data_IF_811774166610
#
_entry.id   IF_811774166610
#
_cell.length_a   1.000
_cell.length_b   1.000
_cell.length_c   1.000
_cell.angle_alpha   90.00
_cell.angle_beta   90.00
_cell.angle_gamma   90.00
#
_symmetry.space_group_name_H-M   'P 1'
#
loop_
_entity.id
_entity.type
_entity.pdbx_description
1 polymer ?
#
# COMPACT_ATOMS: atom_id res chain seq x y z
N UNK A 1 -1.07 -29.62 -2.93
CA UNK A 1 -0.43 -30.04 -4.88
C UNK A 1 -1.51 -28.83 -5.80
N UNK A 2 -1.11 -28.18 -5.59
CA UNK A 2 -1.65 -26.45 -6.09
C UNK A 2 -1.07 -25.96 -6.75
N UNK A 3 0.55 -25.97 -6.33
CA UNK A 3 1.53 -25.54 -6.86
C UNK A 3 1.72 -25.53 -8.22
N UNK A 4 1.76 -26.90 -8.84
CA UNK A 4 2.11 -26.92 -10.71
C UNK A 4 0.39 -25.63 -11.16
N UNK A 5 -0.70 -25.54 -10.42
CA UNK A 5 -1.39 -25.03 -11.68
C UNK A 5 -1.59 -23.46 -11.28
N UNK A 6 -0.08 -23.41 -10.33
CA UNK A 6 -0.42 -22.23 -10.12
C UNK A 6 0.75 -21.68 -11.16
N UNK A 7 1.82 -22.57 -11.46
CA UNK A 7 2.79 -22.14 -12.42
C UNK A 7 2.75 -22.06 -13.56
N UNK A 8 1.79 -23.11 -14.07
CA UNK A 8 1.15 -23.40 -15.35
C UNK A 8 0.11 -21.80 -15.95
N UNK A 9 -0.52 -21.81 -15.18
CA UNK A 9 -1.21 -20.01 -14.93
C UNK A 9 0.00 -19.08 -15.01
N UNK A 10 1.00 -18.69 -14.19
CA UNK A 10 2.13 -17.68 -14.56
C UNK A 10 2.83 -17.62 -15.74
N UNK A 11 3.07 -18.52 -16.08
CA UNK A 11 3.11 -19.44 -17.54
C UNK A 11 2.93 -19.24 -18.62
N UNK A 12 1.47 -18.98 -18.33
CA UNK A 12 0.66 -18.98 -19.69
C UNK A 12 0.58 -17.12 -20.02
N UNK A 13 0.35 -16.61 -18.29
CA UNK A 13 0.73 -14.69 -18.25
C UNK A 13 1.56 -14.36 -18.90
N UNK A 14 2.71 -15.08 -19.21
CA UNK A 14 4.19 -14.52 -19.67
C UNK A 14 3.74 -14.93 -21.28
N UNK A 15 3.29 -16.22 -21.35
CA UNK A 15 3.01 -16.41 -22.99
C UNK A 15 1.97 -15.51 -23.25
N UNK A 16 1.14 -15.50 -23.03
CA UNK A 16 -0.46 -14.53 -23.37
C UNK A 16 -0.63 -13.76 -22.61
N UNK A 17 0.12 -12.51 -22.39
CA UNK A 17 -1.03 -11.35 -21.35
C UNK A 17 -1.96 -11.32 -21.53
N UNK A 18 -2.61 -11.34 -20.54
CA UNK A 18 -3.94 -10.64 -20.55
C UNK A 18 -4.04 -8.94 -21.25
N UNK A 19 -4.82 -8.79 -21.28
CA UNK A 19 -4.89 -7.52 -22.78
C UNK A 19 -4.01 -6.27 -22.55
N UNK A 20 -3.01 -6.08 -23.23
CA UNK A 20 -1.82 -4.88 -23.03
C UNK A 20 -2.48 -3.83 -22.33
N UNK A 21 -3.31 -3.53 -22.43
CA UNK A 21 -4.12 -2.19 -22.23
C UNK A 21 -4.18 -2.15 -20.38
N UNK A 22 -4.58 -3.78 -19.93
CA UNK A 22 -4.55 -4.09 -18.43
C UNK A 22 -3.38 -4.01 -17.54
N UNK A 23 -2.43 -4.78 -18.73
CA UNK A 23 -0.84 -4.45 -18.21
C UNK A 23 -0.42 -3.02 -18.12
N UNK A 24 -0.29 -2.26 -19.12
CA UNK A 24 -0.05 -1.07 -19.28
C UNK A 24 -0.93 0.13 -18.32
N UNK A 25 -1.96 -0.36 -17.67
CA UNK A 25 -2.48 0.73 -16.74
C UNK A 25 -1.88 0.01 -15.46
N UNK A 26 -1.73 -1.57 -15.08
CA UNK A 26 -0.98 -1.52 -14.00
C UNK A 26 0.80 -1.33 -13.72
N UNK A 27 1.45 -1.38 -14.88
CA UNK A 27 2.79 -0.54 -14.80
C UNK A 27 2.44 0.74 -14.85
N UNK A 28 1.72 1.44 -15.39
CA UNK A 28 1.55 2.71 -15.40
C UNK A 28 1.29 3.21 -14.18
N UNK A 29 0.20 2.47 -13.08
CA UNK A 29 -0.11 2.89 -11.34
C UNK A 29 1.22 2.35 -10.38
N UNK A 30 1.90 1.33 -11.18
CA UNK A 30 3.59 1.15 -10.61
C UNK A 30 4.22 2.15 -10.49
N UNK A 31 4.41 2.55 -11.56
CA UNK A 31 5.39 3.58 -11.83
C UNK A 31 4.95 4.76 -11.54
N UNK A 32 3.85 5.45 -11.58
CA UNK A 32 2.97 6.33 -10.61
C UNK A 32 3.45 6.64 -8.86
N UNK A 33 2.92 5.38 -8.45
CA UNK A 33 3.60 4.84 -6.96
C UNK A 33 4.55 5.12 -6.59
N UNK A 34 5.74 4.54 -7.94
CA UNK A 34 7.07 4.44 -7.14
C UNK A 34 7.78 5.73 -7.92
N UNK A 35 7.38 6.82 -8.00
CA UNK A 35 7.47 8.17 -8.65
C UNK A 35 7.43 9.42 -7.01
N UNK A 36 6.09 8.90 -6.95
CA UNK A 36 5.44 9.55 -5.98
C UNK A 36 6.29 8.99 -4.01
N UNK A 37 6.94 7.68 -4.51
CA UNK A 37 7.69 7.07 -3.70
C UNK A 37 9.03 7.79 -3.66
N UNK A 38 9.47 8.03 -4.52
CA UNK A 38 10.81 8.22 -4.72
C UNK A 38 10.95 10.00 -4.13
N UNK A 39 10.21 10.80 -4.86
CA UNK A 39 9.64 12.02 -4.84
C UNK A 39 9.68 12.41 -2.95
N UNK A 40 8.46 11.41 -1.83
CA UNK A 40 8.56 11.51 -0.64
C UNK A 40 9.73 11.19 -0.37
N UNK A 41 10.84 10.31 -0.70
CA UNK A 41 11.90 9.72 0.11
C UNK A 41 13.12 10.53 0.12
N UNK A 42 13.19 11.70 -1.48
CA UNK A 42 14.52 12.47 -2.09
C UNK A 42 13.97 13.64 -1.12
N UNK A 43 12.95 14.46 -1.43
CA UNK A 43 12.39 16.12 -1.06
C UNK A 43 12.13 15.90 0.58
N UNK A 44 11.44 14.82 0.88
CA UNK A 44 10.69 14.94 2.14
C UNK A 44 8.89 15.39 2.34
N UNK A 45 8.72 14.61 3.00
CA UNK A 45 6.79 15.32 3.28
C UNK A 45 6.49 16.44 3.46
N UNK A 46 6.12 17.50 2.41
CA UNK A 46 5.71 18.88 3.53
C UNK A 46 4.84 18.54 4.34
N UNK A 47 4.74 20.04 5.37
CA UNK A 47 4.30 19.93 6.52
C UNK A 47 2.67 19.69 6.30
N UNK A 48 1.92 20.05 5.28
CA UNK A 48 0.42 20.11 4.93
C UNK A 48 0.02 18.67 4.93
N UNK A 49 0.97 18.12 4.68
CA UNK A 49 1.16 15.96 4.19
C UNK A 49 1.72 15.28 5.31
N UNK A 50 2.05 16.12 6.04
CA UNK A 50 2.41 15.32 7.85
C UNK A 50 0.94 15.03 8.20
N UNK A 51 1.20 13.80 8.91
CA UNK A 51 -0.23 13.41 9.36
C UNK A 51 0.25 14.08 11.29
N UNK A 52 -0.50 14.71 11.93
CA UNK A 52 -0.18 14.96 13.31
C UNK A 52 -0.54 13.71 13.67
N UNK A 53 0.46 13.44 14.54
CA UNK A 53 -0.01 12.13 16.06
C UNK A 53 -1.14 12.28 16.75
N UNK A 54 -2.19 11.52 16.61
CA UNK A 54 -3.07 11.54 17.33
C UNK A 54 -2.60 10.82 18.13
N UNK A 55 -2.08 11.59 19.64
CA UNK A 55 -2.02 11.24 20.76
C UNK A 55 -2.85 9.88 21.77
N UNK A 56 -2.50 8.87 22.01
CA UNK A 56 -3.77 7.99 22.52
C UNK A 56 -4.40 8.58 23.33
N UNK A 57 -5.59 8.63 23.57
CA UNK A 57 -6.54 9.30 24.41
C UNK A 57 -6.17 8.30 26.14
N UNK A 58 -5.36 9.43 26.89
CA UNK A 58 -4.75 8.64 28.44
C UNK A 58 -6.51 8.76 28.81
N UNK A 59 -7.61 7.62 29.01
CA UNK A 59 -8.56 7.29 29.32
C UNK A 59 -7.90 7.23 30.96
N UNK A 60 -8.05 7.93 31.88
CA UNK A 60 -8.02 8.43 32.88
C UNK A 60 -9.45 7.74 33.34
N UNK A 61 -9.41 6.93 33.99
CA UNK A 61 -10.67 5.70 34.44
C UNK A 61 -9.91 6.28 36.05
N UNK A 62 -11.01 7.31 36.21
CA UNK A 62 -11.35 7.94 37.31
C UNK A 62 -11.69 6.51 38.45
N UNK A 63 -11.30 5.95 39.30
CA UNK A 63 -11.56 5.12 40.63
C UNK A 63 -12.98 5.79 41.57
N UNK A 64 -13.76 4.99 41.17
CA UNK A 64 -15.44 5.27 41.94
C UNK A 64 -14.80 5.13 43.44
N UNK A 65 -15.26 6.17 44.17
CA UNK A 65 -14.95 6.19 45.76
C UNK A 65 -16.01 5.24 45.77
N UNK A 66 -15.56 4.82 47.32
CA UNK A 66 -16.25 3.71 47.99
C UNK A 66 -17.11 4.37 48.80
N UNK A 67 -18.36 4.48 48.46
CA UNK A 67 -19.38 4.59 49.51
C UNK A 67 -19.94 3.83 50.17
#
# INVERSE_FOLDING_TARGET
>A
MNELRWLLRAKRWADRPPSAERVKLVLGVIAACLLLAGVVRFVGWPDWATLEPVGRPKVQVSPAAPG
#
